data_IF_319573062296
#
_entry.id   IF_319573062296
#
_cell.length_a   1.000
_cell.length_b   1.000
_cell.length_c   1.000
_cell.angle_alpha   90.00
_cell.angle_beta   90.00
_cell.angle_gamma   90.00
#
_symmetry.space_group_name_H-M   'P 1'
#
loop_
_entity.id
_entity.type
_entity.pdbx_description
1 polymer ?
#
# COMPACT_ATOMS: atom_id res chain seq x y z
N UNK A 1 13.70 -7.79 -9.37
CA UNK A 1 13.35 -6.66 -8.57
C UNK A 1 13.42 -7.45 -7.08
N UNK A 2 13.48 -8.43 -6.65
CA UNK A 2 13.08 -8.57 -4.87
C UNK A 2 14.74 -8.51 -4.48
N UNK A 3 15.72 -9.02 -5.07
CA UNK A 3 17.16 -9.11 -4.95
C UNK A 3 17.55 -7.75 -4.00
N UNK A 4 17.22 -6.36 -4.71
CA UNK A 4 18.23 -5.60 -4.38
C UNK A 4 17.33 -5.10 -2.81
N UNK A 5 15.58 -5.12 -2.86
CA UNK A 5 14.99 -5.04 -1.72
C UNK A 5 15.32 -6.04 -0.35
N UNK A 6 16.06 -6.80 -0.51
CA UNK A 6 15.94 -7.87 0.14
C UNK A 6 17.99 -7.44 0.89
N UNK A 7 18.42 -6.75 0.17
CA UNK A 7 19.80 -6.14 0.85
C UNK A 7 19.61 -5.13 1.64
N UNK A 8 18.61 -4.57 1.24
CA UNK A 8 18.41 -2.86 1.99
C UNK A 8 17.54 -3.03 3.66
N UNK A 9 17.32 -4.49 3.88
CA UNK A 9 16.90 -5.10 4.97
C UNK A 9 17.90 -5.08 5.79
N UNK A 10 19.35 -5.51 5.44
CA UNK A 10 20.50 -5.66 6.24
C UNK A 10 21.16 -4.86 5.98
N UNK A 11 21.46 -4.07 5.19
CA UNK A 11 22.35 -2.76 4.82
C UNK A 11 21.78 -1.66 4.15
N UNK A 12 21.97 -0.35 4.74
CA UNK A 12 21.29 0.26 4.03
C UNK A 12 22.14 1.00 2.71
N UNK A 13 21.70 0.95 1.49
CA UNK A 13 21.66 1.46 0.10
C UNK A 13 21.90 2.92 0.02
N UNK A 14 22.87 3.79 0.44
CA UNK A 14 23.15 5.06 0.34
C UNK A 14 23.18 5.06 -1.45
N UNK A 15 22.79 6.78 -1.22
CA UNK A 15 22.35 7.10 -2.02
C UNK A 15 21.60 6.91 -3.34
N UNK A 16 20.77 5.88 -2.90
CA UNK A 16 19.67 5.00 -3.94
C UNK A 16 18.40 6.15 -4.24
N UNK A 17 18.38 6.83 -3.35
CA UNK A 17 17.41 8.16 -3.12
C UNK A 17 17.75 9.01 -4.37
N UNK A 18 18.88 9.28 -4.52
CA UNK A 18 19.26 10.17 -5.63
C UNK A 18 19.35 9.91 -7.37
N UNK A 19 19.39 8.03 -7.36
CA UNK A 19 19.47 7.54 -8.87
C UNK A 19 18.55 7.79 -9.49
N UNK A 20 18.32 8.41 -10.20
CA UNK A 20 17.14 8.98 -11.32
C UNK A 20 17.15 8.13 -12.65
N UNK A 21 18.40 7.48 -12.82
CA UNK A 21 18.67 6.83 -13.62
C UNK A 21 17.73 4.92 -13.09
N UNK A 22 18.45 4.61 -11.88
CA UNK A 22 17.62 3.37 -11.60
C UNK A 22 15.55 3.67 -11.55
N UNK A 23 15.67 4.78 -11.50
CA UNK A 23 14.26 5.03 -11.62
C UNK A 23 13.45 4.62 -12.76
N UNK A 24 14.13 5.35 -13.85
CA UNK A 24 13.74 5.19 -15.15
C UNK A 24 14.14 3.21 -15.47
N UNK A 25 14.94 3.02 -15.37
CA UNK A 25 14.95 1.29 -15.26
C UNK A 25 13.76 0.20 -14.56
N UNK A 26 13.42 0.70 -13.03
CA UNK A 26 12.58 0.31 -12.17
C UNK A 26 11.07 0.15 -13.03
N UNK A 27 10.81 1.33 -14.04
CA UNK A 27 9.50 1.59 -14.36
C UNK A 27 9.32 0.70 -15.75
N UNK A 28 10.64 0.51 -16.49
CA UNK A 28 10.84 -0.41 -17.49
C UNK A 28 10.46 -1.78 -16.91
N UNK A 29 11.20 -2.29 -15.98
CA UNK A 29 10.92 -3.92 -15.22
C UNK A 29 9.26 -4.03 -14.86
N UNK A 30 9.05 -2.88 -14.61
CA UNK A 30 7.67 -3.20 -14.28
C UNK A 30 6.50 -3.09 -15.07
N UNK A 31 6.62 -2.36 -16.17
CA UNK A 31 6.50 -2.67 -17.51
C UNK A 31 5.12 -1.56 -16.94
N UNK A 32 5.51 -0.40 -16.41
CA UNK A 32 4.31 0.30 -16.10
C UNK A 32 3.22 0.87 -17.76
N UNK A 33 2.48 1.19 -17.21
CA UNK A 33 0.90 1.34 -18.20
C UNK A 33 -0.18 2.04 -18.15
N UNK A 34 -0.90 2.47 -19.06
CA UNK A 34 -2.10 3.10 -18.86
C UNK A 34 -3.46 2.34 -17.68
N UNK A 35 -3.11 1.28 -17.83
CA UNK A 35 -3.64 0.56 -17.06
C UNK A 35 -3.48 0.64 -15.28
N UNK A 36 -2.42 0.96 -15.17
CA UNK A 36 -1.48 1.22 -13.54
C UNK A 36 -2.07 2.41 -13.07
N UNK A 37 -1.56 2.01 -11.11
CA UNK A 37 -1.50 3.28 -10.62
C UNK A 37 -0.20 3.60 -9.68
N UNK A 38 0.43 4.59 -9.89
CA UNK A 38 2.05 4.12 -9.35
C UNK A 38 1.93 6.00 -8.46
N UNK A 39 1.87 4.93 -7.12
CA UNK A 39 2.09 5.83 -5.77
C UNK A 39 3.52 6.40 -5.57
N UNK A 40 3.80 7.76 -6.13
CA UNK A 40 4.77 8.16 -4.87
C UNK A 40 5.16 8.56 -3.24
N UNK A 41 5.81 8.15 -2.69
CA UNK A 41 5.87 8.59 -0.99
C UNK A 41 7.19 9.08 -0.81
N UNK A 42 7.35 10.34 -0.32
CA UNK A 42 8.49 11.34 0.08
C UNK A 42 8.22 11.80 1.16
N UNK A 43 8.56 12.11 2.46
CA UNK A 43 8.19 13.31 3.81
C UNK A 43 8.45 14.69 3.09
N UNK A 44 10.03 14.82 2.60
CA UNK A 44 10.49 15.94 1.53
C UNK A 44 9.61 16.87 0.74
N UNK A 45 8.90 15.33 -0.52
CA UNK A 45 8.47 15.79 -1.92
C UNK A 45 9.31 15.99 -2.99
N UNK A 46 10.76 16.13 -2.55
CA UNK A 46 11.81 16.21 -3.78
C UNK A 46 12.84 15.10 -3.98
N UNK A 47 12.91 14.23 -3.84
CA UNK A 47 13.08 12.94 -3.70
C UNK A 47 13.30 12.35 -5.47
N UNK A 48 14.95 12.53 -5.88
CA UNK A 48 14.86 12.87 -7.16
C UNK A 48 14.48 11.38 -8.01
N UNK A 49 14.95 10.22 -6.78
CA UNK A 49 13.97 9.09 -7.51
C UNK A 49 12.64 8.47 -7.66
N UNK A 50 11.99 8.90 -6.57
CA UNK A 50 10.79 8.95 -6.53
C UNK A 50 10.06 10.39 -7.49
N UNK A 51 10.47 11.47 -8.02
CA UNK A 51 10.14 12.21 -8.81
C UNK A 51 9.82 11.91 -9.80
N UNK A 52 11.19 11.02 -10.74
CA UNK A 52 11.38 10.63 -11.60
C UNK A 52 10.60 9.57 -12.06
N UNK A 53 10.07 8.18 -11.40
CA UNK A 53 9.43 7.42 -10.82
C UNK A 53 8.32 8.20 -11.60
N UNK A 54 7.71 9.26 -10.64
CA UNK A 54 6.32 9.63 -11.22
C UNK A 54 6.23 10.30 -12.72
N UNK A 55 7.43 11.14 -12.77
CA UNK A 55 7.38 11.52 -14.49
C UNK A 55 7.43 10.60 -15.67
N UNK A 56 8.43 9.58 -15.40
CA UNK A 56 8.32 8.52 -16.15
C UNK A 56 7.01 8.03 -16.59
N UNK A 57 6.23 7.58 -15.31
CA UNK A 57 5.00 6.77 -15.14
C UNK A 57 3.69 7.74 -15.92
N UNK A 58 3.92 8.59 -15.72
CA UNK A 58 3.13 9.77 -16.26
C UNK A 58 3.10 9.97 -17.62
N UNK A 59 4.82 9.99 -18.71
CA UNK A 59 4.89 9.08 -19.52
C UNK A 59 4.50 8.51 -20.78
N UNK A 60 3.79 7.48 -19.31
CA UNK A 60 3.56 5.94 -19.52
C UNK A 60 1.85 6.00 -20.17
N UNK A 61 1.42 6.85 -19.50
CA UNK A 61 -0.30 7.27 -19.34
C UNK A 61 -0.56 6.83 -18.26
N UNK A 62 0.01 5.83 -16.97
CA UNK A 62 -0.02 5.89 -15.68
C UNK A 62 -0.77 7.07 -14.83
N UNK A 63 -1.69 6.73 -13.95
CA UNK A 63 -2.49 7.27 -12.86
C UNK A 63 -1.33 7.59 -12.03
N UNK A 64 -0.99 8.92 -11.20
CA UNK A 64 0.03 8.82 -10.52
C UNK A 64 -0.52 9.87 -9.16
N UNK A 65 0.18 9.75 -7.98
CA UNK A 65 -0.52 10.01 -6.80
C UNK A 65 0.54 10.41 -5.71
N UNK A 66 0.80 11.28 -5.56
CA UNK A 66 1.95 11.75 -4.61
C UNK A 66 1.33 11.91 -3.46
N UNK A 67 2.55 11.31 -2.26
CA UNK A 67 2.26 11.80 -0.88
C UNK A 67 2.98 12.17 -0.23
N UNK A 68 3.09 13.79 0.24
CA UNK A 68 4.41 14.23 0.94
C UNK A 68 4.00 14.48 2.06
N UNK A 69 4.75 15.55 3.24
CA UNK A 69 4.44 16.03 4.63
C UNK A 69 5.43 17.27 4.05
N UNK A 70 5.54 17.88 2.67
CA UNK A 70 6.09 19.04 2.59
C UNK A 70 4.76 19.48 1.46
N UNK A 71 3.60 20.18 1.66
CA UNK A 71 2.88 21.06 0.69
C UNK A 71 3.19 21.85 -0.58
N UNK A 72 4.42 22.34 -0.23
CA UNK A 72 5.07 23.05 -1.67
C UNK A 72 6.09 22.05 -2.53
N UNK A 73 6.12 20.83 -2.67
CA UNK A 73 7.07 19.80 -3.04
C UNK A 73 7.40 19.73 -4.39
N UNK A 74 8.53 19.72 -5.16
CA UNK A 74 8.31 18.78 -6.44
C UNK A 74 7.18 17.99 -6.77
N UNK A 75 7.25 16.68 -5.74
CA UNK A 75 5.85 15.45 -6.25
C UNK A 75 4.47 16.14 -6.27
N UNK A 76 4.40 17.29 -5.11
CA UNK A 76 3.22 17.64 -5.38
C UNK A 76 2.68 18.25 -6.89
N UNK A 77 3.46 18.69 -7.38
CA UNK A 77 3.21 19.98 -9.07
C UNK A 77 3.17 19.16 -10.09
N UNK A 78 3.89 17.67 -9.82
CA UNK A 78 4.21 16.90 -11.04
C UNK A 78 2.95 15.70 -10.84
N UNK A 79 2.62 14.96 -9.61
CA UNK A 79 1.24 14.68 -9.48
C UNK A 79 0.00 14.45 -10.13
N UNK A 80 -0.54 13.66 -10.78
CA UNK A 80 -1.98 13.73 -10.90
C UNK A 80 -2.82 14.02 -9.37
N UNK A 81 -2.81 13.07 -8.57
CA UNK A 81 -3.40 13.42 -7.24
C UNK A 81 -2.48 13.23 -6.42
N UNK A 82 -2.85 14.04 -5.39
CA UNK A 82 -2.01 14.82 -4.00
C UNK A 82 -2.18 14.20 -2.91
N UNK A 83 -1.90 13.79 -2.00
CA UNK A 83 -1.95 13.27 -0.57
C UNK A 83 -0.67 13.85 0.50
N UNK A 84 -1.28 15.10 1.07
CA UNK A 84 -0.29 16.12 1.87
C UNK A 84 -0.56 15.71 3.68
N UNK A 85 0.41 15.17 4.11
CA UNK A 85 0.70 14.97 5.56
C UNK A 85 1.10 15.78 6.14
N UNK A 86 0.70 17.40 6.46
CA UNK A 86 1.27 18.49 7.17
C UNK A 86 1.64 18.38 8.02
N UNK A 87 2.76 17.48 8.95
CA UNK A 87 3.49 17.51 10.11
C UNK A 87 3.90 18.54 11.12
N UNK A 88 4.14 19.90 10.08
CA UNK A 88 5.48 20.65 10.45
C UNK A 88 6.81 19.90 10.70
N UNK A 89 7.59 20.99 12.06
CA UNK A 89 9.04 20.44 12.07
C UNK A 89 9.12 19.14 13.02
N UNK A 90 10.01 18.45 12.63
CA UNK A 90 10.78 16.97 13.46
C UNK A 90 11.20 17.95 14.86
N UNK A 91 10.96 16.75 15.73
CA UNK A 91 11.25 17.65 16.86
C UNK A 91 12.70 16.85 17.34
N UNK A 92 13.25 15.95 16.37
CA UNK A 92 14.68 16.08 15.67
C UNK A 92 14.70 16.44 14.46
N UNK A 93 15.60 17.60 14.11
CA UNK A 93 15.79 18.17 12.87
C UNK A 93 16.41 17.08 11.66
N UNK A 94 14.95 17.21 10.82
CA UNK A 94 15.20 16.11 9.38
C UNK A 94 15.15 14.47 9.28
N UNK A 95 14.86 14.40 11.15
CA UNK A 95 14.45 12.47 10.94
C UNK A 95 12.92 12.76 10.85
N UNK A 96 12.57 12.83 9.75
CA UNK A 96 11.59 12.66 8.98
C UNK A 96 10.41 11.23 9.28
N UNK A 97 11.40 10.09 10.13
CA UNK A 97 10.73 8.59 10.39
C UNK A 97 9.89 8.98 11.39
N UNK A 98 9.71 10.16 12.31
CA UNK A 98 9.39 10.13 13.35
C UNK A 98 7.59 10.33 12.90
N UNK A 99 7.67 12.07 12.83
CA UNK A 99 6.49 12.34 12.63
C UNK A 99 5.80 12.22 11.05
N UNK A 100 6.92 12.63 10.09
CA UNK A 100 6.26 12.66 8.76
C UNK A 100 6.40 11.47 7.83
N UNK A 101 6.82 10.37 8.71
CA UNK A 101 6.76 8.86 8.59
C UNK A 101 5.14 7.75 9.18
N UNK A 102 5.08 8.66 10.50
CA UNK A 102 4.07 8.04 10.95
C UNK A 102 2.54 8.81 10.57
N UNK A 103 2.79 9.68 10.32
CA UNK A 103 1.37 10.57 9.22
C UNK A 103 1.19 9.93 8.17
N UNK A 104 2.48 9.65 7.00
CA UNK A 104 2.21 8.74 5.87
C UNK A 104 1.38 7.06 6.26
N UNK A 105 2.44 6.72 7.00
CA UNK A 105 1.71 5.13 7.68
C UNK A 105 -0.10 5.43 8.13
N UNK A 106 -0.47 6.52 8.52
CA UNK A 106 -1.65 6.75 9.27
C UNK A 106 -2.44 6.99 8.12
N UNK A 107 -2.29 8.11 6.98
CA UNK A 107 -2.60 7.97 5.58
C UNK A 107 -2.88 6.61 4.78
N UNK A 108 -1.74 5.68 4.92
CA UNK A 108 -1.86 4.70 3.85
C UNK A 108 -2.85 4.03 4.24
N UNK A 109 -3.38 3.73 5.59
CA UNK A 109 -3.80 3.12 6.12
C UNK A 109 -5.18 3.14 6.04
N UNK A 110 -5.93 4.59 5.86
CA UNK A 110 -7.06 5.05 5.53
C UNK A 110 -7.51 4.89 3.94
N UNK A 111 -6.07 4.89 3.33
CA UNK A 111 -6.12 5.01 1.79
C UNK A 111 -6.80 3.30 1.65
N UNK A 112 -5.43 2.43 2.20
CA UNK A 112 -5.96 1.00 1.82
C UNK A 112 -7.08 0.65 2.21
N UNK A 113 -7.70 1.20 3.76
CA UNK A 113 -9.02 0.72 3.93
C UNK A 113 -10.54 1.38 3.21
N UNK A 114 -10.22 2.47 2.89
CA UNK A 114 -11.13 3.05 2.02
C UNK A 114 -11.38 2.79 0.63
N UNK A 115 -10.44 2.20 -0.14
CA UNK A 115 -10.13 1.63 -1.12
C UNK A 115 -10.77 -0.14 -1.32
N UNK A 116 -10.52 -0.89 0.15
CA UNK A 116 -11.08 -1.75 -0.17
C UNK A 116 -12.46 -1.80 0.62
N UNK A 117 -12.89 -1.03 0.93
CA UNK A 117 -14.49 -0.43 1.11
C UNK A 117 -15.01 -0.33 -0.18
N UNK A 118 -14.28 0.57 -0.95
CA UNK A 118 -15.06 0.73 -2.02
C UNK A 118 -15.03 -0.29 -3.22
N UNK A 119 -13.89 -1.27 -3.22
CA UNK A 119 -13.98 -2.49 -3.68
C UNK A 119 -15.06 -3.29 -3.44
N UNK A 120 -15.78 -3.34 -2.52
CA UNK A 120 -16.97 -4.29 -2.01
C UNK A 120 -15.94 -5.31 -1.04
N UNK A 121 -14.96 -4.96 -0.70
CA UNK A 121 -14.01 -6.41 0.31
C UNK A 121 -14.50 -5.88 2.19
N UNK A 122 -15.11 -4.92 1.98
CA UNK A 122 -15.70 -4.87 3.46
C UNK A 122 -17.59 -4.87 3.48
N UNK A 123 -17.42 -5.57 4.59
CA UNK A 123 -19.22 -5.74 5.37
C UNK A 123 -19.37 -5.11 6.43
N UNK A 124 -20.09 -4.10 6.70
CA UNK A 124 -19.67 -3.36 8.29
C UNK A 124 -18.40 -3.07 8.51
N UNK A 125 -17.82 -3.64 9.74
CA UNK A 125 -16.62 -4.19 10.25
C UNK A 125 -15.94 -5.10 9.75
N UNK A 126 -16.44 -5.73 9.01
CA UNK A 126 -15.70 -7.08 8.67
C UNK A 126 -15.08 -7.24 7.06
N UNK A 127 -13.81 -7.97 7.08
CA UNK A 127 -12.78 -8.14 5.92
C UNK A 127 -13.78 -9.68 5.36
N UNK A 128 -14.30 -9.54 3.97
CA UNK A 128 -15.05 -10.17 3.48
C UNK A 128 -13.55 -11.46 2.64
N UNK A 129 -12.48 -10.95 1.81
CA UNK A 129 -11.99 -11.22 1.50
C UNK A 129 -10.49 -11.72 1.67
N UNK A 130 -10.64 -12.90 3.19
CA UNK A 130 -9.33 -13.18 4.13
C UNK A 130 -8.88 -14.64 3.28
N UNK A 131 -7.92 -14.46 2.99
CA UNK A 131 -7.09 -15.89 2.64
C UNK A 131 -7.16 -16.76 4.20
N UNK A 132 -8.08 -17.60 5.00
CA UNK A 132 -7.43 -17.95 5.80
C UNK A 132 -6.01 -19.33 5.49
N UNK A 133 -5.10 -18.55 5.84
CA UNK A 133 -3.86 -19.67 5.79
C UNK A 133 -3.50 -19.99 6.97
N UNK A 134 -4.44 -20.12 8.26
CA UNK A 134 -3.69 -20.63 9.46
C UNK A 134 -5.20 -20.53 10.34
N UNK A 135 -5.36 -21.62 11.61
CA UNK A 135 -6.64 -21.84 12.25
C UNK A 135 -6.90 -20.53 12.77
N UNK A 136 -6.51 -19.52 13.14
CA UNK A 136 -7.16 -18.05 13.64
C UNK A 136 -7.75 -17.26 12.80
N UNK A 137 -7.49 -17.60 11.68
CA UNK A 137 -8.19 -16.34 10.57
C UNK A 137 -9.39 -17.55 9.83
N UNK A 138 -9.11 -18.91 9.78
CA UNK A 138 -10.28 -19.77 9.67
C UNK A 138 -11.54 -19.50 10.65
N UNK A 139 -11.22 -19.59 11.67
CA UNK A 139 -12.03 -19.33 13.27
C UNK A 139 -12.77 -17.79 12.71
N UNK A 140 -12.03 -16.96 12.25
CA UNK A 140 -12.23 -15.70 11.85
C UNK A 140 -13.13 -15.36 10.73
N UNK A 141 -13.35 -16.17 9.77
CA UNK A 141 -13.90 -16.28 8.73
C UNK A 141 -15.59 -17.07 8.91
N UNK A 142 -15.06 -18.35 9.60
CA UNK A 142 -16.04 -19.00 10.13
C UNK A 142 -17.56 -17.84 10.96
N UNK A 143 -16.70 -17.29 11.79
CA UNK A 143 -17.38 -16.19 12.69
C UNK A 143 -18.32 -14.71 11.97
N UNK A 144 -17.78 -14.41 10.66
CA UNK A 144 -17.81 -13.67 9.64
C UNK A 144 -19.07 -14.20 9.08
N UNK A 145 -19.17 -15.61 8.77
CA UNK A 145 -20.13 -16.22 7.63
C UNK A 145 -20.91 -16.33 8.69
N UNK A 146 -21.62 -16.60 10.25
CA UNK A 146 -22.26 -17.16 11.09
C UNK A 146 -23.09 -15.81 11.19
N UNK A 147 -22.38 -14.16 11.32
CA UNK A 147 -23.14 -13.37 11.81
C UNK A 147 -23.56 -12.87 10.55
N UNK A 148 -23.01 -12.90 9.46
CA UNK A 148 -24.50 -12.72 8.35
C UNK A 148 -25.54 -13.85 7.81
N UNK A 149 -25.71 -14.84 8.31
CA UNK A 149 -26.61 -15.88 7.94
C UNK A 149 -27.27 -16.46 8.87
N UNK A 150 -28.73 -15.80 9.50
CA UNK A 150 -29.24 -16.11 10.18
C UNK A 150 -29.98 -17.31 10.58
N UNK A 151 -29.56 -18.04 11.84
CA UNK A 151 -29.99 -19.36 12.23
C UNK A 151 -28.41 -20.10 11.94
N UNK A 152 -27.62 -19.85 11.63
CA UNK A 152 -26.11 -20.85 11.60
C UNK A 152 -24.98 -20.33 12.81
N UNK A 153 -24.85 -21.54 13.49
CA UNK A 153 -23.90 -21.34 13.95
C UNK A 153 -22.56 -21.75 14.15
N UNK A 154 -21.47 -20.76 14.31
CA UNK A 154 -19.88 -21.00 13.85
C UNK A 154 -19.32 -22.11 13.68
N UNK A 155 -19.86 -23.68 14.40
CA UNK A 155 -19.22 -25.14 14.24
C UNK A 155 -20.24 -25.16 12.88
N UNK A 156 -21.05 -25.20 12.53
CA UNK A 156 -21.75 -25.41 11.35
C UNK A 156 -21.21 -24.43 9.83
N UNK A 157 -20.94 -23.36 10.65
CA UNK A 157 -19.70 -22.66 8.93
C UNK A 157 -17.97 -23.78 9.09
N UNK A 158 -17.44 -23.65 9.83
CA UNK A 158 -16.53 -24.51 10.42
C UNK A 158 -16.29 -25.55 9.88
N UNK A 159 -17.29 -26.31 9.92
CA UNK A 159 -17.24 -27.91 9.64
C UNK A 159 -17.72 -28.19 7.60
N UNK A 160 -18.50 -27.34 7.22
CA UNK A 160 -18.99 -27.27 5.76
C UNK A 160 -17.51 -26.69 4.98
N UNK A 161 -16.68 -25.86 6.14
CA UNK A 161 -15.37 -25.12 4.67
C UNK A 161 -14.78 -25.83 5.06
N UNK A 162 -14.34 -26.37 6.12
CA UNK A 162 -13.37 -27.45 5.95
C UNK A 162 -13.51 -28.44 4.64
N UNK A 163 -14.54 -29.37 4.71
CA UNK A 163 -15.24 -30.42 3.85
C UNK A 163 -15.01 -30.03 2.20
N UNK A 164 -15.66 -29.03 1.97
CA UNK A 164 -15.13 -28.39 0.76
C UNK A 164 -13.79 -28.15 0.47
N UNK A 165 -13.20 -27.81 1.01
CA UNK A 165 -11.45 -27.99 0.96
C UNK A 165 -10.79 -29.50 0.43
N UNK A 166 -11.34 -30.53 1.26
CA UNK A 166 -11.02 -31.90 1.18
C UNK A 166 -11.16 -32.83 -0.27
N UNK A 167 -12.57 -32.25 -0.82
CA UNK A 167 -13.30 -32.58 -2.14
C UNK A 167 -12.81 -32.26 -3.32
N UNK A 168 -11.75 -30.96 -3.57
CA UNK A 168 -11.04 -30.60 -4.50
C UNK A 168 -9.31 -31.00 -4.32
N UNK A 169 -9.18 -31.61 -3.59
CA UNK A 169 -7.34 -32.09 -3.90
C UNK A 169 -7.25 -33.15 -4.73
#
# INVERSE_FOLDING_TARGET
GDVYKRQALSVSVEGAEDDASDALQQVDNCSVSELDVVIGITASGSTPFTCKILESSIARGALTIGVSSNPKSRLIEIADHVLVTATGPEVLAGSTRLGAGTAQKALLNCFSTALMTQLGRVLGNEMLCVQATNAKLKDRQARILAGQIDGIDEGAVSYTHLRAHETFG
#
